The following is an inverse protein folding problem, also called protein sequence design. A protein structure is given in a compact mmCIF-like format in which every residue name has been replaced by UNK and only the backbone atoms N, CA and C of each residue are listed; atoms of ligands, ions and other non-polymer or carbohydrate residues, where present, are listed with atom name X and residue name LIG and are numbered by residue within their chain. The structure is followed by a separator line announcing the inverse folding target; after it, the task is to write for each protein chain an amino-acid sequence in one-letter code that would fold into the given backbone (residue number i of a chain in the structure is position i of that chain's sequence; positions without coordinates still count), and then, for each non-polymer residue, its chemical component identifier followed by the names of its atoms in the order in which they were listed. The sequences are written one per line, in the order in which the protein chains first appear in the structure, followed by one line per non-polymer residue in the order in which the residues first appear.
data_IF_480543009092
#
_entry.id   IF_480543009092
#
_cell.length_a   1.000
_cell.length_b   1.000
_cell.length_c   1.000
_cell.angle_alpha   90.00
_cell.angle_beta   90.00
_cell.angle_gamma   90.00
#
_symmetry.space_group_name_H-M   'P 1'
#
loop_
_entity.id
_entity.type
_entity.pdbx_description
1 polymer ?
#
# COMPACT_ATOMS: atom_id res chain seq x y z
N UNK A 1 7.67 -9.14 0.78
CA UNK A 1 7.69 -8.08 1.45
C UNK A 1 8.96 -7.42 1.69
N UNK A 2 9.12 -8.25 3.03
CA UNK A 2 11.03 -7.81 3.32
C UNK A 2 12.11 -8.50 2.72
N UNK A 3 11.84 -9.25 2.19
CA UNK A 3 12.94 -9.58 1.10
C UNK A 3 13.25 -8.19 -0.29
N UNK A 4 12.55 -8.59 -0.18
CA UNK A 4 12.63 -7.34 -1.37
C UNK A 4 12.32 -6.19 -1.30
N UNK A 5 12.41 -5.80 0.08
CA UNK A 5 12.58 -4.12 0.85
C UNK A 5 14.13 -4.35 0.78
N UNK A 6 15.09 -5.04 1.08
CA UNK A 6 16.17 -5.06 1.77
C UNK A 6 17.09 -4.88 0.41
N UNK A 7 16.59 -5.47 -0.52
CA UNK A 7 17.21 -5.70 -2.00
C UNK A 7 17.10 -4.85 -3.28
N UNK A 8 15.72 -3.82 -3.06
CA UNK A 8 15.63 -2.65 -4.11
C UNK A 8 16.22 -1.68 -3.15
N UNK A 9 16.94 -0.77 -3.82
CA UNK A 9 17.70 0.80 -3.45
C UNK A 9 17.01 1.76 -3.86
N UNK A 10 16.01 1.60 -4.59
CA UNK A 10 14.86 2.90 -5.38
C UNK A 10 14.19 3.40 -3.54
N UNK A 11 14.15 4.09 -3.64
CA UNK A 11 13.81 4.95 -2.34
C UNK A 11 12.69 5.46 -2.35
N UNK A 12 11.70 5.50 -3.55
CA UNK A 12 10.16 5.55 -3.85
C UNK A 12 9.08 4.24 -3.65
N UNK A 13 10.26 3.24 -4.56
CA UNK A 13 9.45 1.59 -3.82
C UNK A 13 9.60 1.41 -2.34
N UNK A 14 10.68 2.10 -2.13
CA UNK A 14 10.48 1.85 -0.26
C UNK A 14 9.71 2.50 0.37
N UNK A 15 9.32 3.16 -0.34
CA UNK A 15 8.14 4.30 0.30
C UNK A 15 7.08 3.39 0.02
N UNK A 16 6.31 2.94 -0.97
CA UNK A 16 5.79 2.12 -1.35
C UNK A 16 4.95 0.78 0.05
N UNK A 17 6.38 -0.17 0.08
CA UNK A 17 6.35 -0.58 0.99
C UNK A 17 6.17 -0.19 2.86
N UNK A 18 6.67 0.97 3.04
CA UNK A 18 6.40 1.71 4.35
C UNK A 18 4.97 2.03 4.41
N UNK A 19 4.59 2.92 3.07
CA UNK A 19 2.69 2.77 2.94
C UNK A 19 2.15 1.34 3.09
N UNK A 20 2.46 0.59 3.08
CA UNK A 20 1.93 -0.66 3.42
C UNK A 20 1.78 -0.96 4.43
N UNK A 21 3.08 -1.04 5.03
CA UNK A 21 2.89 -1.24 7.05
C UNK A 21 2.26 0.01 7.99
N UNK A 22 1.93 1.17 7.24
CA UNK A 22 1.50 2.27 7.82
C UNK A 22 -0.56 1.79 8.00
N UNK A 23 -0.65 1.39 6.38
CA UNK A 23 -2.13 1.62 6.20
C UNK A 23 -2.29 0.08 6.80
N UNK A 24 -1.56 -0.97 6.96
CA UNK A 24 -2.20 -2.45 7.67
C UNK A 24 -2.33 -2.36 9.02
N UNK A 25 -0.98 -0.95 9.89
CA UNK A 25 -1.15 -1.27 11.10
C UNK A 25 -2.50 0.02 11.36
N UNK A 26 -2.54 0.93 10.39
CA UNK A 26 -3.46 1.75 10.75
C UNK A 26 -4.97 1.18 10.53
N UNK A 27 -5.01 0.20 9.29
CA UNK A 27 -6.71 -0.12 9.62
C UNK A 27 -6.58 -1.52 10.30
N UNK A 28 -5.73 -1.81 11.20
CA UNK A 28 -5.72 -2.68 12.22
C UNK A 28 -6.78 -1.99 13.38
N UNK A 29 -5.96 -0.59 13.82
CA UNK A 29 -6.37 -0.39 14.80
C UNK A 29 -7.75 0.64 14.74
N UNK A 30 -8.21 1.36 13.63
CA UNK A 30 -9.40 1.17 13.50
C UNK A 30 -10.65 -0.20 13.56
N UNK A 31 -10.46 -0.98 12.76
CA UNK A 31 -11.01 -2.35 13.12
C UNK A 31 -11.11 -2.66 14.65
N UNK A 32 -9.61 -2.79 15.38
CA UNK A 32 -9.26 -2.99 17.12
C UNK A 32 -10.79 -1.89 17.75
N UNK A 33 -10.56 -0.69 17.54
CA UNK A 33 -10.85 0.50 18.08
C UNK A 33 -12.25 -0.09 17.74
N UNK A 34 -13.11 0.00 17.12
CA UNK A 34 -14.26 -0.05 16.40
C UNK A 34 -15.08 -1.61 17.19
N UNK A 35 -14.50 -2.38 16.91
CA UNK A 35 -14.63 -3.75 17.85
C UNK A 35 -14.88 -3.46 19.23
N UNK A 36 -13.56 -2.87 19.94
CA UNK A 36 -13.74 -2.85 21.09
C UNK A 36 -14.57 -1.74 21.94
N UNK A 37 -15.15 -0.30 21.27
CA UNK A 37 -15.82 0.62 21.42
C UNK A 37 -17.15 0.64 20.95
N UNK A 38 -17.36 -0.79 20.41
CA UNK A 38 -18.41 -0.35 19.50
C UNK A 38 -19.90 -0.50 20.62
N UNK A 39 -20.30 -0.94 21.24
CA UNK A 39 -21.27 -0.67 22.35
C UNK A 39 -21.74 0.96 22.79
N UNK A 40 -20.52 1.84 22.72
CA UNK A 40 -20.03 2.77 23.18
C UNK A 40 -20.34 4.02 22.22
N UNK A 41 -19.85 3.80 20.84
CA UNK A 41 -20.15 4.52 20.11
C UNK A 41 -21.30 4.24 19.27
N UNK A 42 -22.05 2.97 19.16
CA UNK A 42 -23.32 3.46 18.66
C UNK A 42 -24.10 3.44 19.49
N UNK A 43 -24.18 4.22 20.97
CA UNK A 43 -25.01 5.35 21.96
C UNK A 43 -24.59 6.68 21.53
N UNK A 44 -23.53 7.37 20.87
CA UNK A 44 -22.98 8.60 20.46
C UNK A 44 -23.80 9.04 19.74
N UNK A 45 -24.14 10.63 19.49
CA UNK A 45 -24.86 11.29 18.35
C UNK A 45 -23.79 11.05 17.12
N UNK A 46 -22.25 10.55 17.11
CA UNK A 46 -21.93 10.84 15.90
C UNK A 46 -21.22 9.35 16.31
N UNK A 47 -21.18 8.63 15.08
CA UNK A 47 -20.52 7.27 14.67
C UNK A 47 -19.24 7.62 13.89
N UNK A 48 -18.35 7.22 14.13
CA UNK A 48 -16.87 7.28 13.62
C UNK A 48 -16.79 6.43 12.53
N UNK A 49 -17.33 5.28 12.65
CA UNK A 49 -17.27 4.44 11.31
C UNK A 49 -16.29 3.63 11.46
N UNK A 50 -15.50 3.25 12.13
CA UNK A 50 -14.03 2.74 12.04
C UNK A 50 -13.74 1.46 11.32
N UNK A 51 -15.35 0.27 11.23
CA UNK A 51 -15.22 -0.34 10.55
C UNK A 51 -15.14 0.19 8.73
N UNK A 52 -15.95 1.38 8.23
CA UNK A 52 -15.54 1.74 7.40
C UNK A 52 -14.27 2.10 6.52
N UNK A 53 -13.07 2.87 7.72
CA UNK A 53 -12.08 2.78 7.67
C UNK A 53 -11.27 2.04 7.55
N UNK A 54 -11.29 1.20 8.31
CA UNK A 54 -10.44 -0.47 8.21
C UNK A 54 -10.92 -0.52 6.79
N UNK A 55 -11.91 -0.64 6.33
CA UNK A 55 -12.23 -0.81 4.76
C UNK A 55 -11.39 -0.22 3.62
N UNK A 56 -11.11 1.46 3.60
CA UNK A 56 -10.69 2.06 2.53
C UNK A 56 -8.96 1.79 2.93
N UNK A 57 -8.78 1.64 4.29
CA UNK A 57 -7.51 1.67 4.03
C UNK A 57 -6.63 0.27 4.24
N UNK A 58 -7.68 -0.98 4.48
CA UNK A 58 -7.35 -2.06 3.54
C UNK A 58 -7.20 -2.30 1.79
N UNK A 59 -8.17 -1.35 1.33
CA UNK A 59 -7.56 -1.33 -0.30
C UNK A 59 -6.74 -0.23 -0.50
N UNK A 60 -5.93 0.49 -0.16
CA UNK A 60 -5.05 1.25 -0.12
C UNK A 60 -3.52 0.26 0.39
N UNK A 61 -3.83 -0.66 1.26
CA UNK A 61 -3.16 -1.70 1.91
C UNK A 61 -2.46 -2.65 0.48
N UNK A 62 -4.01 -2.79 0.20
CA UNK A 62 -3.58 -4.09 -1.51
C UNK A 62 -3.20 -2.93 -2.36
N UNK A 63 -3.30 -2.19 -2.31
CA UNK A 63 -2.94 -1.08 -4.03
C UNK A 63 -1.45 -1.13 -3.30
N UNK A 64 -1.07 -0.67 -2.56
CA UNK A 64 0.74 -0.34 -2.01
C UNK A 64 1.81 -1.29 -2.17
N UNK A 65 1.10 -2.82 -1.73
CA UNK A 65 1.47 -4.17 -1.38
C UNK A 65 2.07 -4.47 -2.92
N UNK A 66 0.87 -4.28 -3.88
CA UNK A 66 1.01 -5.02 -5.44
C UNK A 66 1.69 -3.94 -6.00
N UNK A 67 1.54 -2.51 -6.19
CA UNK A 67 2.56 -2.10 -6.54
C UNK A 67 4.09 -2.14 -6.57
N UNK A 68 4.25 -2.19 -5.32
CA UNK A 68 5.45 -2.34 -4.62
C UNK A 68 5.88 -4.23 -5.22
N UNK A 69 5.30 -4.46 -5.31
CA UNK A 69 5.85 -5.93 -6.09
C UNK A 69 5.89 -6.09 -7.43
N UNK A 70 4.81 -4.99 -7.98
CA UNK A 70 5.01 -5.28 -9.61
C UNK A 70 6.57 -4.63 -9.47
N UNK A 71 6.59 -3.38 -9.09
CA UNK A 71 8.32 -3.08 -9.19
C UNK A 71 9.44 -3.93 -8.86
N UNK A 72 9.61 -4.44 -8.15
CA UNK A 72 10.08 -5.97 -7.79
C UNK A 72 10.48 -6.90 -8.84
N UNK A 73 9.33 -7.69 -9.57
CA UNK A 73 9.31 -8.41 -10.45
C UNK A 73 9.81 -8.00 -11.68
N UNK A 74 9.44 -6.53 -11.83
CA UNK A 74 9.99 -6.04 -13.46
C UNK A 74 11.47 -5.55 -12.61
N UNK A 75 11.91 -5.30 -11.34
CA UNK A 75 13.74 -5.45 -11.50
C UNK A 75 14.24 -6.67 -11.58
N UNK A 76 13.61 -7.75 -11.18
CA UNK A 76 14.12 -9.26 -11.06
C UNK A 76 14.02 -9.88 -12.72
N UNK A 77 12.79 -8.86 -13.60
CA UNK A 77 13.25 -9.28 -15.03
C UNK A 77 14.05 -8.71 -15.95
N UNK A 78 14.61 -7.91 -15.38
CA UNK A 78 15.95 -7.10 -15.94
C UNK A 78 15.29 -6.21 -16.55
N UNK A 79 14.04 -5.61 -16.13
CA UNK A 79 12.94 -4.46 -16.85
C UNK A 79 13.47 -3.14 -16.14
N UNK A 80 13.39 -2.11 -16.76
CA UNK A 80 13.45 -0.86 -15.97
C UNK A 80 12.16 0.20 -15.08
N UNK A 81 11.00 -0.07 -14.29
CA UNK A 81 10.37 -0.07 -13.45
C UNK A 81 10.31 0.86 -13.03
N UNK A 82 9.93 2.17 -12.62
CA UNK A 82 9.77 3.52 -12.04
C UNK A 82 8.94 3.67 -11.48
N UNK A 83 8.97 4.32 -10.03
CA UNK A 83 7.56 4.47 -9.70
C UNK A 83 7.33 5.84 -10.02
N UNK A 84 5.79 6.24 -10.43
CA UNK A 84 5.62 7.94 -10.89
C UNK A 84 4.42 7.86 -10.31
N UNK A 85 4.01 9.24 -10.04
CA UNK A 85 2.90 9.76 -9.19
C UNK A 85 1.52 10.41 -10.83
N UNK A 86 0.56 9.68 -10.42
CA UNK A 86 -0.39 10.58 -11.27
C UNK A 86 -1.38 11.83 -10.23
N UNK A 87 -1.43 12.85 -10.92
CA UNK A 87 -1.74 13.93 -10.37
C UNK A 87 -0.48 14.64 -8.78
N UNK A 88 1.05 13.56 -9.40
CA UNK A 88 1.93 13.97 -7.99
C UNK A 88 1.57 13.91 -6.74
N UNK A 89 0.83 12.53 -6.69
CA UNK A 89 -0.11 12.18 -5.31
C UNK A 89 0.25 10.42 -5.57
N UNK A 90 -0.48 10.18 -6.15
CA UNK A 90 -1.22 8.54 -6.23
C UNK A 90 0.00 7.80 -7.08
N UNK A 91 0.58 7.00 -6.62
CA UNK A 91 1.74 6.22 -6.95
C UNK A 91 1.90 5.34 -7.80
N UNK A 92 2.33 5.04 -9.22
CA UNK A 92 1.87 3.88 -9.67
C UNK A 92 3.25 3.44 -10.49
N UNK A 93 3.20 1.95 -11.04
CA UNK A 93 5.07 1.67 -11.40
C UNK A 93 4.64 1.53 -13.06
N UNK A 94 5.40 2.47 -13.57
CA UNK A 94 5.33 2.26 -15.03
C UNK A 94 7.01 1.62 -15.57
N UNK A 95 6.94 0.44 -15.79
CA UNK A 95 7.50 -0.50 -16.49
C UNK A 95 7.77 -0.34 -18.28
N UNK A 96 9.47 -0.21 -18.65
CA UNK A 96 9.91 -0.29 -19.54
C UNK A 96 10.53 -1.15 -19.86
N UNK A 97 9.86 -1.97 -20.47
CA UNK A 97 10.42 -3.79 -21.29
C UNK A 97 11.34 -3.18 -22.49
N UNK A 98 12.23 -4.29 -22.36
CA UNK A 98 13.21 -4.36 -23.27
C UNK A 98 12.90 -4.59 -24.82
N UNK A 99 12.87 -3.45 -25.51
CA UNK A 99 12.53 -4.01 -27.15
C UNK A 99 13.19 -5.78 -27.18
N UNK A 100 12.94 -7.13 -27.32
CA UNK A 100 12.88 -7.96 -27.72
C UNK A 100 14.48 -8.50 -27.84
N UNK A 101 14.76 -9.15 -26.22
CA UNK A 101 15.63 -10.27 -26.59
C UNK A 101 15.02 -11.81 -27.87
N UNK A 102 15.77 -11.30 -28.86
CA UNK A 102 15.43 -12.69 -29.64
C UNK A 102 15.55 -14.45 -28.90
#
# INVERSE_FOLDING_TARGET
MYKYYIQTRDAAAKRLAKLYVATISLGTLFWLFDRICCKKFSKWYFNPQGHAWWHVLMGFNSYFANTFLMFCRAQQLGWEPKVVYLFGIFPYVKVHKPKKQE
#
